data_IF_200853634903
#
_entry.id   IF_200853634903
#
_cell.length_a   1.000
_cell.length_b   1.000
_cell.length_c   1.000
_cell.angle_alpha   90.00
_cell.angle_beta   90.00
_cell.angle_gamma   90.00
#
_symmetry.space_group_name_H-M   'P 1'
#
loop_
_entity.id
_entity.type
_entity.pdbx_description
1 polymer ?
#
# COMPACT_ATOMS: atom_id res chain seq x y z
N UNK A 1 -8.09 -4.38 -0.24
CA UNK A 1 -8.37 -4.40 -1.25
C UNK A 1 -7.87 -5.07 -2.27
N UNK A 2 -6.77 -4.44 -2.65
CA UNK A 2 -5.92 -5.19 -3.78
C UNK A 2 -5.09 -7.23 -3.32
N UNK A 3 -4.91 -7.03 -2.81
CA UNK A 3 -4.49 -8.56 -2.30
C UNK A 3 -5.69 -9.27 -1.10
N UNK A 4 -5.56 -10.27 -1.10
CA UNK A 4 -6.24 -10.99 0.48
C UNK A 4 -5.53 -11.05 1.48
N UNK A 5 -5.98 -10.84 2.62
CA UNK A 5 -4.92 -10.95 3.61
C UNK A 5 -3.94 -12.67 3.74
N UNK A 6 -4.41 -13.55 3.49
CA UNK A 6 -3.39 -15.04 3.30
C UNK A 6 -2.11 -14.66 2.31
N UNK A 7 -2.41 -13.74 1.23
CA UNK A 7 -1.11 -13.30 0.73
C UNK A 7 -0.03 -12.39 1.28
N UNK A 8 -0.59 -11.14 2.32
CA UNK A 8 0.09 -10.71 3.08
C UNK A 8 0.58 -11.95 3.50
N UNK A 9 0.26 -12.58 4.55
CA UNK A 9 1.09 -13.58 5.55
C UNK A 9 1.65 -14.26 4.83
N UNK A 10 1.66 -14.79 3.53
CA UNK A 10 2.62 -15.91 2.87
C UNK A 10 3.78 -14.82 2.34
N UNK A 11 3.44 -14.05 1.60
CA UNK A 11 4.80 -13.10 1.77
C UNK A 11 5.58 -12.76 3.06
N UNK A 12 5.67 -12.43 3.92
CA UNK A 12 6.37 -11.86 5.24
C UNK A 12 6.66 -13.41 5.23
N UNK A 13 6.30 -14.61 5.29
CA UNK A 13 6.94 -15.77 5.88
C UNK A 13 7.82 -16.32 4.28
N UNK A 14 7.19 -16.02 3.18
CA UNK A 14 8.07 -16.68 2.14
C UNK A 14 9.50 -15.75 2.04
N UNK A 15 9.80 -14.21 2.10
CA UNK A 15 10.61 -13.75 2.02
C UNK A 15 11.53 -13.13 3.37
N UNK A 16 10.74 -13.37 4.03
CA UNK A 16 11.45 -12.70 5.55
C UNK A 16 10.73 -11.33 5.66
N UNK A 17 11.23 -10.69 6.99
CA UNK A 17 10.52 -9.33 7.34
C UNK A 17 11.94 -8.11 6.63
N UNK A 18 13.25 -8.71 6.48
CA UNK A 18 14.32 -7.46 5.49
C UNK A 18 13.45 -7.43 3.85
N UNK A 19 12.93 -8.00 3.39
CA UNK A 19 12.66 -8.07 2.26
C UNK A 19 11.39 -7.76 1.29
N UNK A 20 10.07 -7.41 2.42
CA UNK A 20 9.12 -6.70 1.96
C UNK A 20 9.02 -5.23 2.10
N UNK A 21 8.45 -4.30 1.10
CA UNK A 21 8.14 -3.06 1.79
C UNK A 21 6.89 -2.74 1.58
N UNK A 22 6.39 -2.06 1.87
CA UNK A 22 5.05 -1.42 2.19
C UNK A 22 5.05 -0.11 0.85
N UNK A 23 4.05 -0.37 -0.15
CA UNK A 23 4.12 0.59 -0.89
C UNK A 23 2.45 0.90 -0.99
N UNK A 24 1.41 2.15 -0.77
CA UNK A 24 0.34 2.72 -0.85
C UNK A 24 0.17 2.21 -2.21
N UNK A 25 0.64 2.92 -3.28
CA UNK A 25 0.13 2.85 -4.53
C UNK A 25 -0.82 4.15 -4.72
N UNK A 26 -0.57 4.65 -3.73
CA UNK A 26 -1.47 5.73 -3.91
C UNK A 26 -1.92 6.94 -5.07
N UNK A 27 -2.74 7.09 -5.38
CA UNK A 27 -3.31 8.11 -6.88
C UNK A 27 -3.86 9.74 -5.78
N UNK A 28 -4.25 10.10 -6.81
CA UNK A 28 -3.88 11.95 -5.92
C UNK A 28 -5.43 11.78 -5.59
N UNK A 29 -6.34 10.60 -5.45
CA UNK A 29 -7.87 11.04 -4.62
C UNK A 29 -7.64 10.02 -3.13
N UNK A 30 -6.49 10.09 -2.68
CA UNK A 30 -6.23 9.72 -1.42
C UNK A 30 -6.37 10.58 -0.54
N UNK A 31 -6.48 10.35 0.69
CA UNK A 31 -6.97 11.22 1.59
C UNK A 31 -8.18 12.13 0.83
N UNK A 32 -9.35 12.52 -0.32
CA UNK A 32 -10.15 13.19 -0.74
C UNK A 32 -11.44 12.44 -0.55
N UNK A 33 -12.96 13.67 -0.37
CA UNK A 33 -13.43 12.65 -0.73
C UNK A 33 -14.08 11.53 -1.84
N UNK A 34 -15.40 11.15 -1.89
CA UNK A 34 -15.90 10.13 -2.80
C UNK A 34 -15.66 11.24 -4.21
N UNK A 35 -15.68 10.93 -5.23
CA UNK A 35 -15.70 11.74 -6.16
C UNK A 35 -15.02 11.12 -7.74
N UNK A 36 -15.10 12.11 -8.81
CA UNK A 36 -14.30 11.83 -10.06
C UNK A 36 -12.76 12.52 -9.74
N UNK A 37 -11.59 11.56 -10.64
CA UNK A 37 -10.83 11.85 -10.67
C UNK A 37 -9.84 11.69 -11.57
N UNK A 38 -8.49 12.37 -12.57
CA UNK A 38 -7.90 11.90 -13.30
C UNK A 38 -6.91 11.34 -12.86
N UNK A 39 -5.96 10.32 -13.68
CA UNK A 39 -4.72 9.62 -13.14
C UNK A 39 -4.01 9.61 -15.11
N UNK A 40 -3.32 10.00 -15.08
CA UNK A 40 -2.76 10.27 -16.60
C UNK A 40 -3.86 10.14 -17.61
N UNK A 41 -4.76 10.74 -17.62
CA UNK A 41 -5.08 11.13 -18.62
C UNK A 41 -7.16 10.19 -18.77
N UNK A 42 -6.78 9.19 -17.62
CA UNK A 42 -7.56 8.27 -17.21
C UNK A 42 -8.31 8.79 -16.18
N UNK A 43 -10.00 8.86 -16.56
CA UNK A 43 -11.15 9.28 -15.46
C UNK A 43 -11.60 7.87 -14.56
N UNK A 44 -11.28 8.52 -13.21
CA UNK A 44 -11.68 7.28 -12.19
C UNK A 44 -12.83 7.74 -11.60
N UNK A 45 -13.05 6.64 -10.94
CA UNK A 45 -14.28 6.98 -9.91
C UNK A 45 -13.68 6.86 -8.38
N UNK A 46 -13.99 7.33 -7.74
CA UNK A 46 -13.74 6.56 -6.01
C UNK A 46 -15.19 6.77 -5.43
N UNK A 47 -15.50 5.62 -4.97
CA UNK A 47 -16.79 5.18 -4.00
C UNK A 47 -16.19 4.42 -3.29
N UNK A 48 -16.69 4.85 -2.05
CA UNK A 48 -16.43 3.96 -0.76
C UNK A 48 -15.10 3.49 -0.92
N UNK A 49 -14.04 4.04 -0.67
CA UNK A 49 -13.10 3.83 -0.73
C UNK A 49 -11.97 2.72 -1.41
N UNK A 50 -12.63 2.79 -2.36
CA UNK A 50 -12.40 1.89 -3.70
C UNK A 50 -12.31 3.39 -5.12
N UNK A 51 -11.35 2.65 -5.68
CA UNK A 51 -11.34 3.74 -6.72
C UNK A 51 -11.19 2.63 -8.00
N UNK A 52 -12.36 3.05 -9.29
CA UNK A 52 -12.19 2.44 -10.60
C UNK A 52 -12.59 2.75 -11.70
N UNK A 53 -11.97 2.51 -12.57
CA UNK A 53 -12.42 2.88 -13.82
C UNK A 53 -13.46 2.58 -14.86
N UNK A 54 -13.59 3.48 -15.51
CA UNK A 54 -15.03 3.05 -16.20
C UNK A 54 -15.32 1.36 -16.47
N UNK A 55 -13.99 1.27 -17.09
CA UNK A 55 -14.61 -1.01 -17.19
C UNK A 55 -14.68 -1.31 -16.16
N UNK A 56 -14.68 -0.65 -15.01
CA UNK A 56 -14.87 -1.26 -13.57
C UNK A 56 -13.74 -1.58 -12.64
N UNK A 57 -12.64 -1.64 -13.29
CA UNK A 57 -11.29 -2.05 -12.66
C UNK A 57 -10.68 -1.54 -11.91
N UNK A 58 -9.82 -1.65 -10.66
CA UNK A 58 -9.59 -1.47 -9.57
C UNK A 58 -8.40 -0.57 -10.34
N UNK A 59 -8.47 0.62 -10.05
CA UNK A 59 -7.23 1.78 -10.72
C UNK A 59 -6.37 2.43 -9.30
N UNK A 60 -5.34 2.11 -9.11
CA UNK A 60 -4.26 2.53 -7.75
C UNK A 60 -4.98 2.19 -6.63
N UNK A 61 -4.97 2.77 -5.57
CA UNK A 61 -5.17 2.84 -4.25
C UNK A 61 -6.12 4.52 -3.96
N UNK A 62 -6.53 4.73 -2.81
CA UNK A 62 -6.53 5.53 -1.99
C UNK A 62 -6.28 5.40 -0.81
N UNK A 63 -5.25 4.43 -0.01
CA UNK A 63 -5.03 4.19 1.24
C UNK A 63 -3.34 4.84 1.58
N UNK A 64 -3.49 5.60 2.70
CA UNK A 64 -2.45 5.85 3.01
C UNK A 64 -1.57 4.79 3.80
N UNK A 65 -0.23 5.20 3.49
CA UNK A 65 0.70 4.15 4.03
C UNK A 65 0.99 3.64 5.60
N UNK A 66 0.02 4.72 6.53
CA UNK A 66 -0.10 4.55 7.54
C UNK A 66 -1.38 2.74 7.87
N UNK A 67 -2.15 3.49 6.77
CA UNK A 67 -3.38 2.08 7.30
C UNK A 67 -3.40 0.83 6.89
N UNK A 68 -1.78 1.26 5.49
CA UNK A 68 -1.28 -0.14 5.15
C UNK A 68 -0.43 -1.03 6.62
N UNK A 69 0.39 -0.08 7.25
CA UNK A 69 0.77 -0.43 8.45
C UNK A 69 -0.20 -1.33 9.06
N UNK A 70 -0.91 -0.96 9.64
CA UNK A 70 -2.12 -0.78 10.83
C UNK A 70 -2.68 -2.70 9.89
N UNK A 71 -2.82 -2.43 8.91
CA UNK A 71 -3.61 -3.64 8.53
C UNK A 71 -2.72 -4.79 8.57
N UNK A 72 -1.84 -4.61 7.88
CA UNK A 72 -0.38 -5.36 7.91
C UNK A 72 -0.47 -6.31 9.33
N UNK A 73 -0.48 -5.28 10.63
CA UNK A 73 -0.49 -5.79 11.89
C UNK A 73 -1.69 -6.57 12.07
N UNK A 74 -3.39 -5.72 11.42
CA UNK A 74 -4.09 -7.04 11.93
C UNK A 74 -4.78 -7.82 10.94
N UNK A 75 -3.33 -8.30 10.45
CA UNK A 75 -3.36 -9.79 9.53
C UNK A 75 -2.58 -10.20 10.44
N UNK A 76 -2.08 -10.54 11.36
CA UNK A 76 -1.17 -11.26 12.10
C UNK A 76 0.36 -10.97 11.90
N UNK A 77 0.81 -9.79 10.69
CA UNK A 77 2.51 -9.43 11.13
C UNK A 77 3.18 -8.87 12.17
N UNK A 78 4.12 -9.30 12.58
CA UNK A 78 4.69 -8.63 13.68
C UNK A 78 4.72 -7.04 13.77
N UNK A 79 4.30 -6.37 14.79
CA UNK A 79 4.67 -4.94 14.09
C UNK A 79 5.75 -4.17 13.45
N UNK A 80 7.16 -5.28 14.72
CA UNK A 80 8.42 -4.71 14.12
C UNK A 80 8.98 -4.89 12.61
N UNK A 81 8.41 -6.21 12.15
CA UNK A 81 8.30 -6.54 10.80
C UNK A 81 7.24 -5.69 9.58
N UNK A 82 6.49 -5.43 10.05
CA UNK A 82 5.49 -4.55 9.43
C UNK A 82 6.06 -2.69 9.48
N UNK A 83 6.79 -2.41 10.78
CA UNK A 83 7.46 -1.42 10.32
C UNK A 83 8.89 -1.11 9.92
N UNK A 84 9.53 -2.56 9.79
CA UNK A 84 10.70 -2.91 9.14
C UNK A 84 10.55 -2.16 7.49
N UNK A 85 9.15 -3.00 6.75
CA UNK A 85 8.41 -3.26 5.97
C UNK A 85 7.72 -1.61 5.34
N UNK A 86 7.50 -0.54 6.45
CA UNK A 86 7.29 1.02 5.90
C UNK A 86 8.23 2.05 6.12
N UNK A 87 9.40 1.68 6.85
CA UNK A 87 10.54 2.48 6.81
C UNK A 87 11.79 1.49 5.75
N UNK A 88 13.35 1.08 6.80
CA UNK A 88 14.16 0.59 6.58
C UNK A 88 14.25 -0.24 5.25
N UNK A 89 13.26 -1.07 5.09
CA UNK A 89 13.49 -1.83 3.75
C UNK A 89 13.31 -0.69 2.49
N UNK A 90 11.89 -0.21 2.19
CA UNK A 90 12.03 0.84 1.12
C UNK A 90 13.80 1.63 0.83
N UNK A 91 14.06 1.90 2.14
CA UNK A 91 15.51 2.95 1.98
C UNK A 91 16.68 1.85 1.50
N UNK A 92 16.82 0.82 2.11
CA UNK A 92 17.21 -0.33 1.78
C UNK A 92 17.26 -0.77 0.14
N UNK A 93 16.22 -0.47 -0.49
CA UNK A 93 15.99 -0.88 -1.69
C UNK A 93 16.18 0.47 -2.83
N UNK A 94 16.73 1.19 -2.07
CA UNK A 94 16.99 2.31 -3.15
C UNK A 94 18.52 3.36 -2.60
N UNK A 95 19.07 2.41 -1.30
CA UNK A 95 20.36 2.31 -1.09
C UNK A 95 20.87 3.84 -0.35
N UNK A 96 19.41 4.32 0.55
CA UNK A 96 19.58 5.23 1.22
C UNK A 96 19.39 5.05 3.09
N UNK A 97 19.30 3.92 2.87
CA UNK A 97 19.54 3.30 4.65
C UNK A 97 20.20 3.33 5.71
N UNK A 98 21.38 5.14 5.03
CA UNK A 98 21.87 5.48 6.33
C UNK A 98 21.72 6.73 6.42
N UNK A 99 20.81 7.65 6.11
CA UNK A 99 20.42 8.80 6.19
C UNK A 99 19.05 9.42 6.23
N UNK A 100 17.63 8.37 5.60
CA UNK A 100 16.64 8.68 6.28
C UNK A 100 15.70 7.45 6.74
N UNK A 101 16.23 6.29 7.14
CA UNK A 101 16.01 4.98 7.69
C UNK A 101 15.04 4.23 7.90
#
# INVERSE_FOLDING_TARGET
>A
IHVHPAVVQSVFRLFGEDRVCHISDAMRACGMPDGEYDLGGQAETVVNGCATIAAGSLAGSITVLTDCLRRAVGFGIPLEAALKAATINPDRSVGLDREIG
#
